data_IF_372679512635
#
_entry.id   IF_372679512635
#
_cell.length_a   1.000
_cell.length_b   1.000
_cell.length_c   1.000
_cell.angle_alpha   90.00
_cell.angle_beta   90.00
_cell.angle_gamma   90.00
#
_symmetry.space_group_name_H-M   'P 1'
#
loop_
_entity.id
_entity.type
_entity.pdbx_description
1 polymer ?
#
# COMPACT_ATOMS: atom_id res chain seq x y z
N UNK A 1 3.10 6.78 -66.99
CA UNK A 1 3.69 5.63 -66.36
C UNK A 1 4.04 6.10 -64.93
N UNK A 2 3.76 6.32 -63.80
CA UNK A 2 4.28 7.19 -62.75
C UNK A 2 3.99 5.88 -61.70
N UNK A 3 5.39 5.07 -61.60
CA UNK A 3 5.24 4.06 -60.26
C UNK A 3 5.15 5.00 -58.69
N UNK A 4 4.23 4.57 -58.60
CA UNK A 4 3.72 4.43 -56.99
C UNK A 4 4.88 3.98 -56.46
N UNK A 5 5.58 4.14 -55.71
CA UNK A 5 6.96 3.70 -54.74
C UNK A 5 5.73 3.08 -53.38
N UNK A 6 5.48 2.05 -53.05
CA UNK A 6 5.23 2.09 -51.91
C UNK A 6 5.97 1.23 -50.85
N UNK A 7 6.30 2.59 -50.34
CA UNK A 7 7.97 2.32 -49.05
C UNK A 7 7.13 1.16 -47.98
N UNK A 8 7.07 0.15 -48.13
CA UNK A 8 6.83 -0.17 -46.84
C UNK A 8 7.66 -0.09 -45.88
N UNK A 9 7.71 0.84 -44.82
CA UNK A 9 8.50 1.15 -43.92
C UNK A 9 8.20 0.56 -42.64
N UNK A 10 8.53 -0.91 -42.79
CA UNK A 10 8.85 -1.53 -41.05
C UNK A 10 9.68 -0.89 -40.34
N UNK A 11 9.12 0.13 -39.63
CA UNK A 11 9.93 0.60 -38.19
C UNK A 11 8.74 0.10 -37.27
N UNK A 12 9.67 -0.48 -36.11
CA UNK A 12 9.59 -1.29 -35.13
C UNK A 12 8.12 -0.26 -34.56
N UNK A 13 7.07 -1.04 -33.89
CA UNK A 13 6.27 -0.59 -33.23
C UNK A 13 6.64 -0.59 -31.52
N UNK A 14 7.74 -0.19 -30.99
CA UNK A 14 7.31 -0.10 -29.34
C UNK A 14 5.96 0.24 -29.53
N UNK A 15 4.72 -0.68 -29.04
CA UNK A 15 3.75 -0.80 -28.79
C UNK A 15 3.85 -0.09 -27.41
N UNK A 16 3.66 1.36 -27.22
CA UNK A 16 3.53 2.91 -26.72
C UNK A 16 1.91 2.44 -25.92
N UNK A 17 2.09 1.22 -24.74
CA UNK A 17 0.21 1.61 -24.50
C UNK A 17 -0.37 1.96 -24.99
N UNK A 18 -1.44 2.09 -25.90
CA UNK A 18 -1.90 3.20 -26.32
C UNK A 18 -2.87 4.30 -25.13
N UNK A 19 -3.24 5.96 -25.42
CA UNK A 19 -3.64 6.61 -24.26
C UNK A 19 -4.74 6.37 -23.23
N UNK A 20 -5.35 5.27 -24.26
CA UNK A 20 -6.82 4.56 -24.11
C UNK A 20 -6.84 3.39 -23.16
N UNK A 21 -5.55 2.69 -23.28
CA UNK A 21 -5.08 1.38 -22.34
C UNK A 21 -4.83 2.35 -20.94
N UNK A 22 -3.97 3.38 -21.14
CA UNK A 22 -3.32 3.77 -19.95
C UNK A 22 -4.49 4.19 -19.07
N UNK A 23 -5.73 5.12 -19.69
CA UNK A 23 -6.40 5.72 -18.93
C UNK A 23 -7.33 4.65 -18.34
N UNK A 24 -7.71 3.37 -19.00
CA UNK A 24 -8.23 1.91 -18.52
C UNK A 24 -7.52 1.75 -17.15
N UNK A 25 -6.55 1.48 -17.12
CA UNK A 25 -5.34 0.46 -16.30
C UNK A 25 -5.92 1.61 -15.15
N UNK A 26 -5.56 2.81 -15.37
CA UNK A 26 -5.47 4.06 -14.35
C UNK A 26 -6.87 4.24 -13.29
N UNK A 27 -7.77 4.08 -14.01
CA UNK A 27 -9.28 3.97 -13.54
C UNK A 27 -9.81 2.94 -12.86
N UNK A 28 -9.12 1.84 -13.23
CA UNK A 28 -9.42 0.37 -12.90
C UNK A 28 -8.40 0.43 -11.61
N UNK A 29 -7.39 0.83 -10.99
CA UNK A 29 -6.20 1.03 -10.14
C UNK A 29 -6.82 1.86 -9.15
N UNK A 30 -7.51 2.90 -9.37
CA UNK A 30 -8.09 3.60 -8.50
C UNK A 30 -9.19 3.33 -7.66
N UNK A 31 -10.47 2.84 -8.78
CA UNK A 31 -12.06 1.81 -8.30
C UNK A 31 -11.25 0.67 -7.76
N UNK A 32 -10.63 0.02 -7.80
CA UNK A 32 -9.95 -1.40 -7.34
C UNK A 32 -9.29 -1.13 -5.77
N UNK A 33 -8.58 -0.19 -5.98
CA UNK A 33 -7.87 0.83 -4.59
C UNK A 33 -9.02 0.96 -3.57
N UNK A 34 -10.01 1.78 -4.20
CA UNK A 34 -11.24 2.40 -3.16
C UNK A 34 -11.75 0.90 -2.67
N UNK A 35 -12.45 0.34 -3.65
CA UNK A 35 -12.63 -1.09 -3.48
C UNK A 35 -12.20 -1.49 -2.43
N UNK A 36 -10.95 -2.15 -2.98
CA UNK A 36 -10.12 -2.66 -1.39
C UNK A 36 -10.06 -1.95 -0.11
N UNK A 37 -10.36 -1.17 -0.03
CA UNK A 37 -10.40 -0.42 1.43
C UNK A 37 -11.91 -0.83 2.36
N UNK A 38 -12.89 -1.54 1.62
CA UNK A 38 -14.06 -2.14 2.08
C UNK A 38 -13.68 -3.23 3.18
N UNK A 39 -13.15 -4.25 2.20
CA UNK A 39 -12.83 -5.25 3.16
C UNK A 39 -11.61 -4.80 4.14
N UNK A 40 -10.97 -4.47 4.23
CA UNK A 40 -9.83 -3.57 4.93
C UNK A 40 -10.53 -3.32 6.40
N UNK A 41 -11.50 -2.15 6.20
CA UNK A 41 -11.94 -1.74 7.29
C UNK A 41 -12.93 -3.45 8.31
N UNK A 42 -13.62 -3.61 6.80
CA UNK A 42 -14.53 -4.94 7.71
C UNK A 42 -13.50 -6.01 8.37
N UNK A 43 -12.56 -6.00 7.58
CA UNK A 43 -11.45 -6.48 8.04
C UNK A 43 -10.89 -6.09 9.71
N UNK A 44 -10.55 -5.45 9.77
CA UNK A 44 -10.27 -4.56 10.93
C UNK A 44 -11.56 -4.62 12.08
N UNK A 45 -12.92 -4.37 12.13
CA UNK A 45 -13.59 -4.27 12.47
C UNK A 45 -14.35 -5.75 13.07
N UNK A 46 -14.33 -6.80 12.36
CA UNK A 46 -14.11 -7.89 12.93
C UNK A 46 -12.88 -8.68 13.69
N UNK A 47 -12.02 -8.04 13.49
CA UNK A 47 -11.37 -7.96 14.27
C UNK A 47 -10.90 -7.67 15.84
N UNK A 48 -11.28 -6.64 16.00
CA UNK A 48 -11.70 -5.71 16.94
C UNK A 48 -12.65 -6.46 17.55
N UNK A 49 -13.77 -6.90 17.07
CA UNK A 49 -14.90 -7.58 17.41
C UNK A 49 -15.02 -8.40 17.87
N UNK A 50 -14.36 -9.65 17.26
CA UNK A 50 -14.74 -10.74 17.99
C UNK A 50 -12.79 -11.17 18.70
N UNK A 51 -12.15 -10.35 18.37
CA UNK A 51 -10.91 -10.88 19.49
C UNK A 51 -9.99 -11.79 18.83
N UNK A 52 -10.41 -11.88 17.34
CA UNK A 52 -9.88 -13.57 17.01
C UNK A 52 -8.03 -13.28 16.92
N UNK A 53 -8.07 -11.64 16.69
CA UNK A 53 -6.54 -11.83 16.32
C UNK A 53 -5.83 -11.36 17.67
N UNK A 54 -6.69 -11.13 19.26
CA UNK A 54 -5.79 -10.90 20.49
C UNK A 54 -5.24 -12.18 20.44
N UNK A 55 -5.80 -13.66 20.43
CA UNK A 55 -4.79 -14.46 20.59
C UNK A 55 -3.80 -14.80 19.64
N UNK A 56 -3.54 -14.14 18.63
CA UNK A 56 -2.17 -14.21 18.02
C UNK A 56 -0.99 -12.97 18.15
N UNK A 57 -0.42 -13.34 19.51
CA UNK A 57 0.46 -12.80 20.01
C UNK A 57 1.89 -13.35 19.97
N UNK A 58 3.16 -12.33 20.06
CA UNK A 58 4.85 -12.99 19.77
C UNK A 58 4.64 -13.82 17.84
N UNK A 59 5.94 -15.07 18.31
CA UNK A 59 5.80 -15.34 17.00
C UNK A 59 4.97 -15.88 16.42
N UNK A 60 3.45 -16.62 16.95
CA UNK A 60 2.45 -16.55 16.00
C UNK A 60 1.88 -15.94 15.19
N UNK A 61 2.16 -14.87 15.86
CA UNK A 61 1.16 -13.85 14.76
C UNK A 61 2.20 -13.45 13.59
N UNK A 62 3.11 -13.19 14.35
CA UNK A 62 4.29 -12.97 13.43
C UNK A 62 4.20 -13.60 11.96
N UNK A 63 4.37 -14.88 12.43
CA UNK A 63 4.53 -15.90 11.35
C UNK A 63 3.16 -16.03 10.70
N UNK A 64 1.66 -15.99 11.28
CA UNK A 64 0.58 -15.73 10.65
C UNK A 64 0.70 -14.54 9.79
N UNK A 65 0.93 -13.83 10.40
CA UNK A 65 1.05 -12.29 9.37
C UNK A 65 2.23 -12.46 8.05
N UNK A 66 3.24 -12.86 7.94
CA UNK A 66 4.35 -13.42 7.13
C UNK A 66 4.12 -13.92 6.05
N UNK A 67 3.56 -15.51 6.82
CA UNK A 67 3.04 -16.63 5.82
C UNK A 67 1.72 -16.32 5.21
N UNK A 68 0.82 -15.38 5.71
CA UNK A 68 -0.76 -14.92 5.12
C UNK A 68 0.04 -13.84 4.08
N UNK A 69 0.63 -12.61 4.13
CA UNK A 69 1.17 -11.69 3.73
C UNK A 69 1.76 -12.28 2.38
N UNK A 70 2.90 -12.98 2.85
CA UNK A 70 3.80 -13.71 1.24
C UNK A 70 2.68 -14.88 0.65
N UNK A 71 1.79 -15.77 1.00
CA UNK A 71 1.02 -16.26 0.63
C UNK A 71 0.20 -15.75 -0.44
N UNK A 72 -0.61 -14.42 0.06
CA UNK A 72 -1.52 -13.64 -0.59
C UNK A 72 -0.96 -12.83 -1.63
N UNK A 73 0.24 -12.78 -1.11
CA UNK A 73 0.93 -11.87 -2.06
C UNK A 73 1.54 -12.76 -3.20
N UNK A 74 2.32 -13.92 -3.44
CA UNK A 74 2.32 -14.95 -4.51
C UNK A 74 1.09 -15.10 -5.51
N UNK A 75 0.36 -15.56 -4.52
CA UNK A 75 -1.59 -16.01 -4.78
C UNK A 75 -1.89 -14.58 -5.76
N UNK A 76 -1.82 -13.01 -5.45
CA UNK A 76 -2.43 -12.25 -6.19
C UNK A 76 -1.42 -12.10 -7.63
N UNK A 77 -0.17 -12.12 -7.38
CA UNK A 77 1.12 -11.93 -8.12
C UNK A 77 0.52 -13.37 -9.67
N UNK A 78 0.35 -14.69 -9.18
CA UNK A 78 0.13 -15.59 -9.90
C UNK A 78 -1.32 -15.24 -10.77
N UNK A 79 -2.02 -14.65 -10.17
CA UNK A 79 -3.58 -14.75 -10.53
C UNK A 79 -3.80 -13.14 -11.42
N UNK A 80 -3.02 -12.40 -10.88
CA UNK A 80 -3.18 -11.25 -11.77
C UNK A 80 -3.51 -11.08 -13.07
N UNK A 81 -3.44 -12.37 -14.01
CA UNK A 81 -4.03 -12.13 -15.28
C UNK A 81 -5.02 -12.63 -15.41
N UNK A 82 -5.58 -13.35 -14.32
CA UNK A 82 -7.12 -13.88 -14.63
C UNK A 82 -8.05 -13.02 -13.90
N UNK A 83 -9.52 -13.41 -13.48
CA UNK A 83 -10.57 -12.93 -13.14
C UNK A 83 -10.37 -13.38 -11.43
N UNK A 84 -10.04 -14.12 -11.31
CA UNK A 84 -9.38 -14.55 -9.88
C UNK A 84 -8.64 -13.31 -9.15
N UNK A 85 -7.77 -12.89 -9.42
CA UNK A 85 -7.05 -11.74 -8.90
C UNK A 85 -7.54 -10.74 -8.34
N UNK A 86 -8.51 -10.24 -8.55
CA UNK A 86 -9.46 -9.24 -7.77
C UNK A 86 -10.12 -9.93 -6.54
N UNK A 87 -10.65 -10.93 -6.37
CA UNK A 87 -11.07 -11.79 -4.97
C UNK A 87 -10.26 -11.87 -4.24
N UNK A 88 -8.89 -12.55 -4.69
CA UNK A 88 -7.88 -12.98 -4.22
C UNK A 88 -7.06 -11.11 -3.57
N UNK A 89 -7.18 -10.30 -4.31
CA UNK A 89 -6.48 -9.11 -3.45
C UNK A 89 -7.75 -8.67 -2.82
N UNK A 90 -8.86 -8.99 -2.48
CA UNK A 90 -10.09 -8.12 -1.93
C UNK A 90 -9.81 -9.13 -0.57
N UNK A 91 -9.48 -10.53 -0.46
CA UNK A 91 -9.40 -11.12 0.23
C UNK A 91 -7.72 -11.07 1.06
N UNK A 92 -7.04 -10.47 0.61
CA UNK A 92 -5.75 -10.26 1.14
C UNK A 92 -6.35 -8.66 1.97
N UNK A 93 -6.90 -7.80 1.59
CA UNK A 93 -7.12 -6.38 2.07
C UNK A 93 -7.56 -6.87 3.37
N UNK A 94 -8.82 -7.94 3.35
CA UNK A 94 -9.71 -7.94 4.35
C UNK A 94 -8.72 -9.00 5.51
N UNK A 95 -7.94 -9.81 5.33
CA UNK A 95 -6.51 -10.56 5.96
C UNK A 95 -5.29 -9.26 6.47
N UNK A 96 -5.40 -8.12 5.32
CA UNK A 96 -4.56 -6.89 6.00
C UNK A 96 -5.86 -6.32 7.28
N UNK A 97 -6.60 -6.21 7.08
CA UNK A 97 -7.59 -5.19 7.99
C UNK A 97 -7.67 -6.22 9.65
N UNK A 98 -7.68 -7.16 9.41
CA UNK A 98 -7.85 -8.17 10.56
C UNK A 98 -6.51 -8.29 11.48
N UNK A 99 -5.08 -8.30 10.33
CA UNK A 99 -3.88 -8.22 11.12
C UNK A 99 -3.88 -6.75 12.17
N UNK A 100 -4.18 -5.76 11.07
CA UNK A 100 -4.35 -4.13 11.78
C UNK A 100 -5.02 -4.02 13.26
N UNK A 101 -6.08 -4.79 13.47
CA UNK A 101 -7.58 -4.87 14.41
C UNK A 101 -6.10 -5.02 15.79
N UNK A 102 -5.29 -5.73 16.23
CA UNK A 102 -4.27 -5.62 17.10
C UNK A 102 -4.14 -3.95 17.77
N UNK A 103 -3.40 -3.38 16.34
CA UNK A 103 -2.99 -2.18 16.90
C UNK A 103 -4.34 -1.08 16.75
N UNK A 104 -5.72 -1.47 16.30
CA UNK A 104 -6.55 -0.58 16.57
C UNK A 104 -6.74 -0.34 17.66
N UNK A 105 -7.23 -2.09 18.23
CA UNK A 105 -7.12 -2.15 19.48
C UNK A 105 -6.53 -1.44 20.79
N UNK A 106 -5.42 -1.71 20.42
CA UNK A 106 -4.30 -0.97 21.38
C UNK A 106 -5.23 0.40 21.57
N UNK A 107 -5.02 1.05 20.47
CA UNK A 107 -5.25 2.34 20.07
C UNK A 107 -7.06 2.90 20.92
N UNK A 108 -7.68 2.28 20.93
CA UNK A 108 -9.22 2.16 21.29
C UNK A 108 -9.30 1.84 22.75
N UNK A 109 -8.22 1.67 23.42
CA UNK A 109 -7.84 1.11 24.50
C UNK A 109 -7.43 3.27 25.08
N UNK A 110 -7.75 3.87 24.34
CA UNK A 110 -7.69 5.39 24.90
C UNK A 110 -9.04 6.20 24.55
N UNK A 111 -8.93 7.06 25.67
CA UNK A 111 -10.42 7.75 26.01
C UNK A 111 -10.18 8.26 24.82
N UNK A 112 -9.67 8.67 24.18
CA UNK A 112 -9.77 9.60 22.22
C UNK A 112 -9.44 8.37 21.17
N UNK A 113 -9.13 7.21 21.71
CA UNK A 113 -9.77 6.45 20.79
C UNK A 113 -9.75 6.63 19.06
N UNK A 114 -10.82 6.47 19.27
CA UNK A 114 -11.79 6.60 17.77
C UNK A 114 -11.25 7.88 16.81
N UNK A 115 -10.78 8.74 17.93
CA UNK A 115 -10.69 10.45 17.50
C UNK A 115 -9.43 10.03 16.33
N UNK A 116 -8.55 9.44 17.43
CA UNK A 116 -7.03 8.91 16.55
C UNK A 116 -6.94 8.33 14.97
N UNK A 117 -8.04 7.34 15.51
CA UNK A 117 -8.09 6.51 14.07
C UNK A 117 -8.65 7.07 13.01
N UNK A 118 -9.52 7.93 13.39
CA UNK A 118 -10.35 9.06 12.24
C UNK A 118 -9.02 10.07 11.45
N UNK A 119 -8.49 10.50 12.91
CA UNK A 119 -7.28 11.14 12.23
C UNK A 119 -6.11 10.67 11.43
N UNK A 120 -5.81 9.45 12.01
CA UNK A 120 -4.92 8.90 10.83
C UNK A 120 -5.17 8.79 9.72
N UNK A 121 -6.85 8.10 9.50
CA UNK A 121 -7.26 8.12 8.68
C UNK A 121 -7.54 9.12 7.03
N UNK A 122 -7.82 10.07 7.95
CA UNK A 122 -7.85 11.50 7.36
C UNK A 122 -6.13 11.82 6.91
N UNK A 123 -5.16 11.54 7.93
CA UNK A 123 -4.46 11.93 7.28
C UNK A 123 -3.68 11.05 5.98
N UNK A 124 -3.91 10.08 6.13
CA UNK A 124 -3.39 8.58 4.92
C UNK A 124 -3.97 9.24 3.75
N UNK A 125 -5.07 9.68 4.31
CA UNK A 125 -6.07 10.10 2.78
C UNK A 125 -5.66 11.73 2.58
N UNK A 126 -5.13 12.25 2.87
CA UNK A 126 -3.88 13.68 2.38
C UNK A 126 -2.89 13.30 2.12
N UNK A 127 -2.16 12.13 2.92
CA UNK A 127 -0.81 11.73 1.79
C UNK A 127 -1.24 11.71 0.27
N UNK A 128 -2.75 10.71 0.41
CA UNK A 128 -2.73 10.05 -0.73
C UNK A 128 -2.99 10.88 -1.98
N UNK A 129 -3.90 11.88 -1.58
CA UNK A 129 -4.43 13.01 -2.61
C UNK A 129 -2.92 13.77 -2.90
N UNK A 130 -2.62 14.18 -1.89
CA UNK A 130 -1.14 14.56 -2.16
C UNK A 130 -0.24 14.27 -3.33
N UNK A 131 -0.06 12.97 -2.85
CA UNK A 131 0.87 12.04 -3.81
C UNK A 131 0.28 11.64 -5.16
N UNK A 132 -0.83 11.69 -5.33
CA UNK A 132 -1.61 11.33 -6.62
C UNK A 132 -1.73 12.52 -7.21
N UNK A 133 -1.69 13.62 -6.34
CA UNK A 133 -1.66 14.89 -7.34
C UNK A 133 -0.29 15.36 -8.03
N UNK A 134 0.76 15.26 -7.14
CA UNK A 134 1.86 15.11 -7.49
C UNK A 134 2.52 14.06 -8.60
N UNK A 135 1.88 12.91 -8.69
CA UNK A 135 2.03 12.01 -9.51
C UNK A 135 1.44 12.06 -10.99
N UNK A 136 0.79 13.43 -11.49
CA UNK A 136 0.10 13.90 -12.15
C UNK A 136 1.04 15.21 -12.60
N UNK A 137 1.48 15.92 -12.00
CA UNK A 137 2.34 16.94 -12.56
C UNK A 137 4.04 16.36 -12.43
N UNK A 138 4.31 15.83 -11.98
CA UNK A 138 6.13 15.34 -12.00
C UNK A 138 6.17 14.53 -13.39
N UNK A 139 6.99 15.43 -14.23
CA UNK A 139 7.06 15.17 -15.65
C UNK A 139 8.29 14.15 -15.90
N UNK A 140 8.51 13.87 -14.54
CA UNK A 140 10.30 13.16 -14.76
C UNK A 140 10.13 12.27 -14.44
N UNK A 141 10.86 10.71 -14.75
CA UNK A 141 10.76 9.37 -14.55
C UNK A 141 11.39 9.71 -12.97
N UNK A 142 10.80 8.63 -12.24
CA UNK A 142 10.99 8.00 -10.70
C UNK A 142 11.61 6.78 -10.64
N UNK A 143 11.89 5.86 -11.68
CA UNK A 143 12.38 4.73 -11.64
C UNK A 143 13.60 4.89 -10.84
N UNK A 144 14.50 5.35 -10.69
CA UNK A 144 16.17 5.94 -9.87
C UNK A 144 15.39 6.12 -7.89
N UNK A 145 14.01 6.98 -8.53
CA UNK A 145 13.68 7.14 -6.89
C UNK A 145 12.88 5.87 -6.21
N UNK A 146 12.18 4.93 -7.13
CA UNK A 146 11.92 3.64 -6.72
C UNK A 146 12.99 2.51 -6.11
N UNK A 147 14.31 2.56 -6.60
CA UNK A 147 15.46 1.78 -6.32
C UNK A 147 15.74 1.85 -4.89
N UNK A 148 16.11 3.14 -4.64
CA UNK A 148 16.37 4.34 -3.28
C UNK A 148 15.42 3.84 -2.01
N UNK A 149 14.05 4.05 -2.98
CA UNK A 149 13.06 3.78 -1.78
C UNK A 149 13.05 1.93 -1.38
N UNK A 150 13.11 1.08 -2.29
CA UNK A 150 13.33 -0.08 -2.04
C UNK A 150 14.43 -0.47 -0.79
N UNK A 151 15.49 0.21 -0.92
CA UNK A 151 16.30 0.32 -0.06
C UNK A 151 16.27 0.86 1.10
N UNK A 152 15.45 2.19 1.10
CA UNK A 152 14.48 2.84 2.67
C UNK A 152 13.68 1.86 3.26
N UNK A 153 12.87 0.68 2.41
CA UNK A 153 12.07 -0.17 3.14
C UNK A 153 12.37 -1.07 3.92
N UNK A 154 13.55 -1.58 3.16
CA UNK A 154 14.66 -2.55 3.75
C UNK A 154 15.20 -2.10 5.40
N UNK A 155 15.71 -0.67 5.03
CA UNK A 155 16.41 -0.44 6.50
C UNK A 155 15.24 -0.40 7.44
N UNK A 156 13.81 0.46 6.89
CA UNK A 156 12.76 0.10 8.09
C UNK A 156 12.34 -0.95 8.86
N UNK A 157 12.23 -2.50 7.70
CA UNK A 157 12.40 -3.89 7.94
C UNK A 157 13.10 -4.12 8.88
N UNK A 158 14.62 -3.89 8.81
CA UNK A 158 15.91 -4.14 9.35
C UNK A 158 15.43 -3.40 11.11
N UNK A 159 15.49 -2.23 10.50
CA UNK A 159 15.16 -1.46 12.09
C UNK A 159 14.04 -2.06 12.49
N UNK A 160 13.02 -2.28 12.19
CA UNK A 160 11.59 -2.69 12.84
C UNK A 160 12.40 -4.50 13.17
N UNK A 161 12.53 -4.95 12.85
CA UNK A 161 13.30 -6.22 13.61
C UNK A 161 14.40 -6.16 14.66
N UNK A 162 14.76 -5.43 14.58
CA UNK A 162 15.65 -5.05 15.68
C UNK A 162 15.10 -4.69 16.65
N UNK A 163 14.17 -3.35 16.76
CA UNK A 163 13.66 -2.91 17.54
C UNK A 163 12.93 -4.21 18.21
N UNK A 164 12.44 -5.16 17.57
CA UNK A 164 11.52 -6.39 18.53
C UNK A 164 12.55 -6.68 20.19
N UNK A 165 13.40 -6.67 20.05
CA UNK A 165 14.99 -7.33 20.39
C UNK A 165 15.23 -5.73 21.25
N UNK A 166 15.43 -4.73 20.96
CA UNK A 166 15.63 -3.77 21.62
C UNK A 166 14.79 -3.00 22.65
N UNK A 167 13.65 -2.99 21.73
CA UNK A 167 12.13 -2.55 22.46
C UNK A 167 12.06 -0.77 22.94
N UNK A 168 12.93 -0.34 21.75
CA UNK A 168 13.08 1.23 21.92
C UNK A 168 11.85 2.02 21.85
N UNK A 169 11.02 3.03 22.48
CA UNK A 169 10.08 3.89 22.28
C UNK A 169 10.98 4.87 21.06
N UNK A 170 12.08 5.35 21.44
CA UNK A 170 12.61 6.46 20.18
C UNK A 170 12.78 5.76 19.02
N UNK A 171 13.21 4.29 18.84
CA UNK A 171 13.86 4.10 17.64
C UNK A 171 12.28 3.69 16.73
N UNK A 172 11.18 3.09 17.71
CA UNK A 172 9.76 2.87 17.67
C UNK A 172 8.92 3.97 16.81
N UNK A 173 9.43 5.40 17.44
CA UNK A 173 8.79 6.85 16.56
C UNK A 173 9.62 6.78 15.49
N UNK A 174 10.87 6.98 15.48
CA UNK A 174 11.72 6.55 14.22
C UNK A 174 11.55 6.17 13.21
N UNK A 175 11.06 5.18 13.46
CA UNK A 175 10.61 4.02 12.29
C UNK A 175 9.34 4.47 11.59
N UNK A 176 8.57 4.95 12.49
CA UNK A 176 6.87 5.47 12.10
C UNK A 176 6.92 6.23 11.27
N UNK A 177 8.15 7.65 12.00
CA UNK A 177 8.09 8.74 11.17
C UNK A 177 8.91 8.62 9.43
N UNK A 178 9.96 7.88 9.58
CA UNK A 178 10.64 7.54 8.14
C UNK A 178 9.31 6.33 7.42
N UNK A 179 8.35 5.70 7.99
CA UNK A 179 7.48 4.89 7.26
C UNK A 179 6.50 5.75 6.56
N UNK A 180 6.33 6.75 7.30
CA UNK A 180 4.78 7.66 7.00
C UNK A 180 5.89 8.20 5.37
N UNK A 181 6.75 8.29 5.59
CA UNK A 181 7.91 9.54 4.53
C UNK A 181 8.14 8.78 3.62
N UNK A 182 8.73 7.41 3.59
CA UNK A 182 9.13 6.37 2.35
C UNK A 182 7.81 6.09 1.73
N UNK A 183 7.15 5.49 2.43
CA UNK A 183 5.81 4.52 2.04
C UNK A 183 5.01 6.12 1.11
N UNK A 184 4.71 7.32 1.75
CA UNK A 184 4.01 8.25 1.14
C UNK A 184 5.12 8.54 -0.25
N UNK A 185 6.43 8.75 -0.56
CA UNK A 185 7.27 8.49 -1.64
C UNK A 185 6.84 7.40 -2.60
N UNK A 186 6.36 5.87 -1.98
CA UNK A 186 6.14 5.06 -2.80
C UNK A 186 4.69 5.11 -3.29
N UNK A 187 3.82 5.90 -2.89
CA UNK A 187 2.50 6.26 -3.23
C UNK A 187 2.27 6.85 -5.13
N UNK A 188 3.48 8.10 -4.26
CA UNK A 188 3.76 8.82 -5.60
C UNK A 188 4.31 7.93 -6.75
N UNK A 189 5.38 7.09 -6.63
CA UNK A 189 6.19 6.31 -7.44
C UNK A 189 5.33 5.37 -8.09
N UNK A 190 4.39 4.56 -7.49
CA UNK A 190 3.92 3.80 -7.83
C UNK A 190 2.57 4.60 -8.95
N UNK A 191 1.86 5.51 -8.65
CA UNK A 191 0.89 5.93 -9.11
C UNK A 191 1.41 6.70 -10.67
N UNK A 192 2.68 7.38 -10.25
CA UNK A 192 3.35 7.78 -11.89
C UNK A 192 3.88 6.34 -12.40
N UNK A 193 4.29 5.31 -12.00
CA UNK A 193 4.48 4.14 -13.02
C UNK A 193 2.57 3.50 -13.70
N UNK A 194 1.88 3.96 -13.07
CA UNK A 194 0.61 3.35 -13.38
C UNK A 194 0.17 4.41 -14.82
N UNK A 195 0.70 5.73 -14.75
CA UNK A 195 0.14 6.71 -15.42
C UNK A 195 1.27 7.24 -16.66
N UNK A 196 2.03 6.66 -16.39
CA UNK A 196 3.17 6.51 -17.79
C UNK A 196 3.16 5.29 -18.39
N UNK A 197 2.19 4.61 -17.61
CA UNK A 197 2.44 2.84 -18.42
C UNK A 197 2.91 1.95 -18.42
N UNK A 198 3.98 2.38 -17.59
CA UNK A 198 5.00 1.14 -17.29
C UNK A 198 4.81 0.26 -16.22
N UNK A 199 3.36 0.51 -15.59
CA UNK A 199 2.61 -0.77 -15.02
C UNK A 199 1.09 -0.70 -16.10
N UNK A 200 1.02 -2.18 -16.61
CA UNK A 200 -0.18 -2.15 -16.91
C UNK A 200 -1.31 -3.28 -16.54
N UNK A 201 -1.00 -3.75 -15.45
CA UNK A 201 -1.90 -4.13 -14.39
C UNK A 201 -2.12 -3.83 -13.07
N UNK A 202 -3.62 -3.70 -13.29
CA UNK A 202 -4.20 -2.85 -12.59
C UNK A 202 -4.02 -3.33 -10.99
N UNK A 203 -4.28 -4.88 -10.52
CA UNK A 203 -4.08 -5.47 -10.08
C UNK A 203 -2.86 -5.36 -9.20
N UNK A 204 -1.59 -5.76 -9.48
CA UNK A 204 -0.23 -5.28 -8.96
C UNK A 204 -0.33 -3.79 -8.87
N UNK A 205 -0.56 -3.13 -9.59
CA UNK A 205 -0.79 -1.74 -9.21
C UNK A 205 -1.56 -1.39 -7.84
N UNK A 206 -2.43 -1.81 -8.07
CA UNK A 206 -3.47 -1.87 -6.66
C UNK A 206 -2.54 -2.51 -5.57
N UNK A 207 -1.97 -3.41 -5.75
CA UNK A 207 -1.29 -3.91 -4.65
C UNK A 207 -0.42 -3.02 -3.98
N UNK A 208 0.54 -2.98 -5.05
CA UNK A 208 1.51 -1.65 -4.67
C UNK A 208 1.36 -0.63 -3.44
N UNK A 209 0.19 0.43 -4.11
CA UNK A 209 0.12 1.50 -3.79
C UNK A 209 -1.12 0.96 -1.95
N UNK A 210 -1.69 -0.15 -1.96
CA UNK A 210 -2.67 -0.47 -1.34
C UNK A 210 -1.33 -0.46 -0.18
N UNK A 211 -0.56 -1.85 0.10
CA UNK A 211 0.70 -2.01 1.07
C UNK A 211 0.98 -0.57 1.33
N UNK A 212 1.34 0.48 0.29
CA UNK A 212 1.85 1.65 0.84
C UNK A 212 1.21 2.64 1.17
N UNK A 213 -0.80 2.47 1.17
CA UNK A 213 -1.32 3.18 2.08
C UNK A 213 -1.55 2.57 3.47
N UNK A 214 -1.65 1.28 3.60
CA UNK A 214 -1.68 0.45 4.97
C UNK A 214 -0.45 0.96 5.43
N UNK A 215 0.75 0.83 4.97
CA UNK A 215 1.84 1.10 5.89
C UNK A 215 1.73 3.19 6.20
N UNK A 216 1.58 4.18 5.77
CA UNK A 216 1.25 5.14 6.19
C UNK A 216 0.54 5.02 7.25
N UNK A 217 -1.02 4.37 7.17
CA UNK A 217 -2.31 4.64 7.98
C UNK A 217 -1.63 3.53 8.84
N UNK A 218 -0.52 3.00 9.40
CA UNK A 218 -0.48 2.12 10.48
C UNK A 218 0.75 2.92 11.38
N UNK A 219 1.54 3.65 10.19
CA UNK A 219 2.76 4.86 10.96
C UNK A 219 2.08 5.92 11.45
N UNK A 220 1.13 6.14 10.99
CA UNK A 220 0.35 7.72 11.21
C UNK A 220 -0.53 7.12 12.81
N UNK A 221 -1.07 6.13 12.71
CA UNK A 221 -1.98 5.75 13.98
C UNK A 221 -0.98 5.51 14.90
N UNK A 222 0.10 4.89 15.07
CA UNK A 222 1.08 4.48 15.99
C UNK A 222 1.85 6.12 16.41
N UNK A 223 2.18 7.09 15.72
CA UNK A 223 2.82 8.22 16.48
C UNK A 223 1.39 8.93 16.88
N UNK A 224 0.37 8.91 16.25
CA UNK A 224 -0.88 9.79 16.96
C UNK A 224 -1.33 8.74 18.25
N UNK A 225 -1.13 7.54 18.60
CA UNK A 225 -1.32 6.94 19.61
C UNK A 225 -0.07 6.92 20.90
N UNK A 226 0.75 7.47 20.50
CA UNK A 226 2.49 7.67 21.11
C UNK A 226 1.89 9.09 21.67
N UNK A 227 1.92 9.87 20.40
CA UNK A 227 1.97 11.60 21.10
C UNK A 227 0.42 12.19 21.47
N UNK A 228 -0.85 11.46 21.03
CA UNK A 228 -1.86 12.09 21.22
C UNK A 228 -2.84 10.87 22.13
N UNK A 229 -2.57 9.84 22.61
CA UNK A 229 -3.18 9.24 23.34
C UNK A 229 -3.46 9.30 24.77
N UNK A 230 -4.36 9.96 24.98
CA UNK A 230 -4.72 10.35 26.43
C UNK A 230 -5.47 8.97 27.31
N UNK A 231 -4.82 9.01 28.03
CA UNK A 231 -4.98 7.74 29.43
C UNK A 231 -5.86 8.57 30.69
N UNK A 232 -7.07 8.96 30.57
CA UNK A 232 -8.16 8.82 31.55
C UNK A 232 -9.10 8.36 31.30
#
# INVERSE_FOLDING_TARGET
MSDHVQTNGRFGTAVSASATQRNRVLRNTYWLLALSMLPTVLGAWVGVSTGITASLTGGLGLIVFLGGAFGFMFAIEKTKNSAAGVPILLAFTFFMGLMLSRLLAMVLGFSNGASLIMMAFGGTAAVFFGMASLSTIIKRDLSNMAKFLFIGAILIVVAAVANVFIQSSALMITISVLAVGVFSAFILVDLKRVQDGEETNYISATLGVYLSLYNVFQSLLMLLGVFGGDRE
#
